data_IF_698313299752
#
_entry.id   IF_698313299752
#
_cell.length_a   1.000
_cell.length_b   1.000
_cell.length_c   1.000
_cell.angle_alpha   90.00
_cell.angle_beta   90.00
_cell.angle_gamma   90.00
#
_symmetry.space_group_name_H-M   'P 1'
#
loop_
_entity.id
_entity.type
_entity.pdbx_description
1 polymer ?
#
# COMPACT_ATOMS: atom_id res chain seq x y z
N UNK A 1 -13.44 -10.91 15.51
CA UNK A 1 -12.77 -9.47 16.03
C UNK A 1 -11.54 -9.58 16.85
N UNK A 2 -10.55 -9.37 16.28
CA UNK A 2 -9.18 -9.49 17.02
C UNK A 2 -8.83 -7.96 17.63
N UNK A 3 -9.08 -8.32 19.04
CA UNK A 3 -8.90 -7.10 19.85
C UNK A 3 -7.85 -6.20 19.58
N UNK A 4 -7.99 -5.06 19.28
CA UNK A 4 -6.62 -4.41 19.19
C UNK A 4 -5.71 -4.48 20.83
N UNK A 5 -4.90 -4.61 21.07
CA UNK A 5 -4.14 -4.72 21.71
C UNK A 5 -2.72 -3.15 21.76
N UNK A 6 -2.79 -2.07 22.83
CA UNK A 6 -1.78 -1.62 23.43
C UNK A 6 -0.91 -1.62 23.94
N UNK A 7 0.33 -1.58 23.94
CA UNK A 7 1.52 -2.27 24.34
C UNK A 7 2.28 -0.74 24.62
N UNK A 8 3.07 -0.48 25.66
CA UNK A 8 4.43 0.22 25.90
C UNK A 8 5.49 0.19 25.03
N UNK A 9 5.54 1.44 24.38
CA UNK A 9 7.30 0.92 23.23
C UNK A 9 7.70 2.05 23.33
N UNK A 10 9.53 2.17 24.25
CA UNK A 10 10.24 3.21 25.18
C UNK A 10 9.30 3.63 26.08
N UNK A 11 9.49 4.78 26.86
CA UNK A 11 9.06 5.55 27.82
C UNK A 11 7.95 6.50 27.40
N UNK A 12 7.54 6.62 26.68
CA UNK A 12 6.74 8.09 25.49
C UNK A 12 6.05 7.82 24.38
N UNK A 13 5.99 6.47 23.76
CA UNK A 13 5.16 6.03 23.17
C UNK A 13 4.62 4.61 23.50
N UNK A 14 3.12 4.68 23.12
CA UNK A 14 2.42 2.92 22.73
C UNK A 14 2.43 2.66 20.81
N UNK A 15 1.99 1.08 21.30
CA UNK A 15 1.71 0.55 19.82
C UNK A 15 0.98 -0.35 20.14
N UNK A 16 0.31 0.29 18.71
CA UNK A 16 -1.27 -0.72 18.85
C UNK A 16 -1.18 -1.95 17.76
N UNK A 17 -1.57 -3.03 18.24
CA UNK A 17 -1.67 -4.17 17.40
C UNK A 17 -2.86 -3.89 16.21
N UNK A 18 -2.67 -4.06 15.15
CA UNK A 18 -3.49 -4.13 14.22
C UNK A 18 -4.36 -5.59 13.31
N UNK A 19 -5.58 -5.33 13.48
CA UNK A 19 -5.74 -7.00 12.51
C UNK A 19 -5.01 -6.82 10.91
N UNK A 20 -4.94 -5.82 10.27
CA UNK A 20 -4.76 -6.00 9.00
C UNK A 20 -4.34 -4.70 8.53
N UNK A 21 -3.57 -4.15 7.46
CA UNK A 21 -3.04 -3.13 7.08
C UNK A 21 -4.77 -2.24 6.90
N UNK A 22 -5.45 -2.41 6.44
CA UNK A 22 -6.74 -1.30 6.51
C UNK A 22 -7.14 -0.87 7.64
N UNK A 23 -7.20 -1.44 8.80
CA UNK A 23 -7.31 -1.40 10.57
C UNK A 23 -6.23 -0.47 10.64
N UNK A 24 -4.78 -0.69 10.33
CA UNK A 24 -3.97 0.17 10.87
C UNK A 24 -4.04 1.30 10.00
N UNK A 25 -4.20 1.95 8.84
CA UNK A 25 -4.48 2.91 8.35
C UNK A 25 -5.66 4.10 8.60
N UNK A 26 -6.77 2.87 8.50
CA UNK A 26 -7.55 3.33 9.37
C UNK A 26 -7.64 4.48 10.76
N UNK A 27 -7.05 3.19 11.88
CA UNK A 27 -6.61 3.68 13.04
C UNK A 27 -5.96 4.73 13.45
N UNK A 28 -5.26 4.89 12.62
CA UNK A 28 -3.79 6.31 12.57
C UNK A 28 -4.59 7.09 11.98
N UNK A 29 -5.56 7.20 11.12
CA UNK A 29 -6.30 8.51 10.15
C UNK A 29 -7.38 8.99 11.84
N UNK A 30 -8.03 7.88 12.48
CA UNK A 30 -8.67 8.38 13.53
C UNK A 30 -8.17 8.98 14.54
N UNK A 31 -6.71 8.50 15.20
CA UNK A 31 -5.90 9.09 16.26
C UNK A 31 -5.34 10.22 15.81
N UNK A 32 -4.85 10.55 14.94
CA UNK A 32 -4.40 12.17 14.23
C UNK A 32 -5.88 13.01 14.45
N UNK A 33 -7.38 12.46 13.93
CA UNK A 33 -8.13 13.52 14.06
C UNK A 33 -8.90 13.67 15.21
N UNK A 34 -8.71 12.51 16.67
CA UNK A 34 -9.64 12.29 17.38
C UNK A 34 -8.54 12.82 19.04
N UNK A 35 -7.74 12.33 18.87
CA UNK A 35 -6.34 12.60 19.79
C UNK A 35 -5.44 13.79 19.67
N UNK A 36 -5.79 15.46 19.66
CA UNK A 36 -4.76 16.17 19.80
C UNK A 36 -3.74 15.60 20.62
N UNK A 37 -3.85 15.49 21.37
CA UNK A 37 -2.67 15.32 22.55
C UNK A 37 -1.71 14.01 22.10
N UNK A 38 -1.81 13.39 21.10
CA UNK A 38 -0.62 12.71 20.42
C UNK A 38 -0.02 13.72 19.81
N UNK A 39 1.68 13.15 19.52
CA UNK A 39 2.30 14.06 19.32
C UNK A 39 3.07 13.67 17.54
N UNK A 40 2.76 12.64 17.34
CA UNK A 40 3.16 12.02 16.76
C UNK A 40 2.45 10.26 16.23
N UNK A 41 2.14 10.38 14.82
CA UNK A 41 1.32 8.94 14.76
C UNK A 41 1.80 8.29 13.75
N UNK A 42 2.35 6.99 14.12
CA UNK A 42 3.19 6.64 13.06
C UNK A 42 2.46 5.14 12.45
N UNK A 43 1.29 4.89 11.05
CA UNK A 43 0.52 3.66 10.62
C UNK A 43 2.24 2.80 10.18
N UNK A 44 2.01 1.24 10.64
CA UNK A 44 3.12 0.42 9.79
C UNK A 44 1.87 -0.64 9.04
N UNK A 45 2.66 -1.02 8.99
CA UNK A 45 1.86 -2.52 8.20
C UNK A 45 0.91 -3.46 8.92
N UNK A 46 0.74 -3.63 10.10
CA UNK A 46 -0.20 -3.98 11.12
C UNK A 46 -0.66 -3.47 12.55
N UNK A 47 0.13 -2.14 12.52
CA UNK A 47 0.91 -1.85 13.67
C UNK A 47 0.82 -0.11 13.41
N UNK A 48 0.58 0.33 14.99
CA UNK A 48 0.02 2.04 14.73
C UNK A 48 0.76 2.09 15.72
N UNK A 49 2.05 3.09 15.85
CA UNK A 49 2.91 3.79 17.01
C UNK A 49 1.88 5.08 17.12
N UNK A 50 1.57 5.66 18.31
CA UNK A 50 1.43 7.00 18.97
C UNK A 50 2.54 7.14 19.97
N UNK A 51 2.62 8.23 19.35
CA UNK A 51 3.78 9.05 20.84
C UNK A 51 3.32 10.24 21.14
N UNK A 52 3.66 10.62 23.50
CA UNK A 52 3.18 11.74 23.79
C UNK A 52 4.33 12.52 23.56
N UNK A 53 4.46 13.38 24.32
CA UNK A 53 5.35 14.94 24.68
C UNK A 53 6.39 13.52 25.29
N UNK A 54 6.10 13.37 26.65
CA UNK A 54 6.99 12.76 27.41
C UNK A 54 6.53 11.15 28.22
N UNK A 55 7.11 11.07 29.01
CA UNK A 55 6.65 9.39 29.68
C UNK A 55 5.42 10.12 30.76
N UNK A 56 5.26 11.32 31.13
CA UNK A 56 4.23 11.53 32.30
C UNK A 56 2.72 11.83 31.65
N UNK A 57 2.80 12.05 30.16
CA UNK A 57 1.53 12.05 29.45
C UNK A 57 1.15 11.22 28.67
N UNK A 58 1.78 9.51 29.24
CA UNK A 58 1.64 8.53 28.80
C UNK A 58 0.38 7.50 29.29
N UNK A 59 0.13 7.71 30.48
CA UNK A 59 -1.08 7.30 30.65
C UNK A 59 -2.19 8.19 30.52
N UNK A 60 -2.59 9.06 30.57
CA UNK A 60 -3.18 10.11 29.82
C UNK A 60 -3.79 9.33 28.33
N UNK A 61 -2.61 9.52 27.70
CA UNK A 61 -2.77 9.06 26.03
C UNK A 61 -3.66 7.59 26.09
N UNK A 62 -3.10 6.98 26.91
CA UNK A 62 -3.18 5.76 27.08
C UNK A 62 -4.57 5.69 27.18
N UNK A 63 -5.33 6.27 27.90
CA UNK A 63 -6.66 6.37 28.66
C UNK A 63 -7.82 6.77 27.56
N UNK A 64 -7.04 7.27 26.51
CA UNK A 64 -8.05 8.35 25.27
C UNK A 64 -7.69 7.22 24.46
N UNK A 65 -6.72 6.74 24.19
CA UNK A 65 -6.53 5.35 22.72
C UNK A 65 -7.51 4.25 23.46
N UNK A 66 -7.66 3.90 24.74
CA UNK A 66 -8.50 2.96 25.39
C UNK A 66 -10.08 3.64 24.91
N UNK A 67 -10.39 4.51 24.79
CA UNK A 67 -11.60 5.10 25.25
C UNK A 67 -11.93 5.28 23.50
N UNK A 68 -11.09 5.82 23.01
CA UNK A 68 -11.77 5.60 21.24
C UNK A 68 -11.66 4.20 20.89
N UNK A 69 -11.00 3.06 21.40
CA UNK A 69 -11.31 1.81 20.49
C UNK A 69 -12.30 1.37 21.42
N UNK A 70 -12.93 1.52 22.02
CA UNK A 70 -14.32 1.13 23.38
C UNK A 70 -15.41 2.38 22.28
N UNK A 71 -14.77 3.04 21.28
CA UNK A 71 -15.92 3.77 20.78
C UNK A 71 -16.17 2.85 19.92
N UNK A 72 -15.25 2.90 19.10
CA UNK A 72 -15.19 2.23 17.82
C UNK A 72 -15.89 0.62 17.91
N UNK A 73 -15.71 -0.35 18.62
CA UNK A 73 -16.06 -1.36 19.10
C UNK A 73 -17.79 -1.20 19.40
N UNK A 74 -18.29 -0.49 20.23
CA UNK A 74 -19.74 0.23 19.77
C UNK A 74 -20.17 0.07 18.84
N UNK A 75 -19.18 1.86 17.72
CA UNK A 75 -20.37 1.63 16.68
C UNK A 75 -19.98 0.67 15.60
N UNK A 76 -19.35 -0.33 15.57
CA UNK A 76 -19.20 -1.42 15.01
C UNK A 76 -20.15 -2.19 15.07
N UNK A 77 -20.76 -2.17 16.16
CA UNK A 77 -21.84 -3.07 16.27
C UNK A 77 -23.59 -2.41 16.01
N UNK A 78 -23.18 -1.14 15.69
CA UNK A 78 -24.68 -0.83 15.20
C UNK A 78 -23.96 -0.56 13.64
N UNK A 79 -25.15 -1.24 12.75
CA UNK A 79 -24.99 -1.86 11.24
C UNK A 79 -25.37 -0.42 10.38
N UNK A 80 -24.15 0.29 10.63
CA UNK A 80 -24.24 0.96 9.13
C UNK A 80 -23.58 0.82 7.65
N UNK A 81 -24.81 1.15 6.60
CA UNK A 81 -25.24 1.42 5.48
C UNK A 81 -22.97 1.93 5.40
N UNK A 82 -22.15 0.89 5.10
CA UNK A 82 -20.64 1.31 4.13
C UNK A 82 -20.66 2.65 3.48
N UNK A 83 -20.42 3.94 4.08
CA UNK A 83 -20.22 5.18 3.76
C UNK A 83 -19.64 5.35 3.07
N UNK A 84 -19.38 5.04 1.31
CA UNK A 84 -17.74 4.73 0.84
C UNK A 84 -17.30 5.98 1.39
N UNK A 85 -16.31 6.77 1.78
CA UNK A 85 -15.53 7.75 1.90
C UNK A 85 -15.69 8.29 0.79
N UNK A 86 -16.01 9.62 0.68
CA UNK A 86 -15.81 10.63 -0.71
C UNK A 86 -14.76 10.69 -0.67
N UNK A 87 -13.84 10.55 -1.51
CA UNK A 87 -12.50 11.00 -2.65
C UNK A 87 -12.07 12.24 -2.56
N UNK A 88 -12.83 13.14 -2.19
CA UNK A 88 -12.57 14.59 -2.25
C UNK A 88 -11.48 14.95 -1.59
N UNK A 89 -10.41 15.40 -2.66
CA UNK A 89 -9.24 15.80 -2.25
C UNK A 89 -8.03 15.14 -2.14
N UNK A 90 -8.00 13.47 -2.71
CA UNK A 90 -7.14 12.51 -2.96
C UNK A 90 -5.95 13.35 -4.31
N UNK A 91 -5.02 13.16 -3.79
CA UNK A 91 -4.05 13.91 -4.91
C UNK A 91 -3.54 12.27 -5.43
N UNK A 92 -3.50 12.65 -7.20
CA UNK A 92 -3.24 11.31 -7.94
C UNK A 92 -1.93 12.28 -8.34
N UNK A 93 -0.96 11.37 -8.49
CA UNK A 93 0.75 11.68 -8.32
C UNK A 93 1.24 10.19 -9.98
N UNK A 94 1.53 10.91 -10.91
CA UNK A 94 2.06 10.04 -11.77
C UNK A 94 3.63 9.98 -12.05
N UNK A 95 4.23 8.51 -11.75
CA UNK A 95 5.53 8.37 -11.60
C UNK A 95 6.14 7.72 -12.98
N UNK A 96 6.84 8.42 -13.87
CA UNK A 96 7.37 8.01 -15.15
C UNK A 96 8.34 6.65 -15.02
N UNK A 97 8.40 5.41 -15.79
CA UNK A 97 8.62 4.49 -14.69
C UNK A 97 9.47 3.86 -16.39
N UNK A 98 10.92 3.98 -16.07
CA UNK A 98 12.12 2.73 -17.09
C UNK A 98 12.25 1.24 -16.37
N UNK A 99 11.14 0.25 -16.80
CA UNK A 99 11.13 -0.99 -16.72
C UNK A 99 12.85 -1.70 -17.15
N UNK A 100 13.62 -1.44 -16.47
CA UNK A 100 15.10 -1.99 -16.65
C UNK A 100 15.75 -2.65 -15.46
N UNK A 101 14.57 -2.70 -14.25
CA UNK A 101 15.23 -3.30 -12.89
C UNK A 101 15.90 -4.61 -13.06
N UNK A 102 16.91 -5.03 -12.59
CA UNK A 102 17.71 -6.51 -12.53
C UNK A 102 17.26 -7.30 -12.33
N UNK A 103 15.51 -7.13 -11.14
CA UNK A 103 14.94 -8.54 -10.66
C UNK A 103 13.60 -8.42 -11.57
N UNK A 104 13.52 -7.40 -13.17
CA UNK A 104 12.24 -7.71 -13.49
C UNK A 104 11.89 -9.00 -13.97
N UNK A 105 12.74 -9.47 -14.44
CA UNK A 105 12.72 -11.32 -15.05
C UNK A 105 11.82 -12.13 -14.08
N UNK A 106 12.85 -11.89 -12.81
CA UNK A 106 12.75 -12.82 -11.82
C UNK A 106 11.31 -12.69 -11.36
N UNK A 107 10.80 -11.55 -10.98
CA UNK A 107 9.14 -11.33 -10.59
C UNK A 107 8.11 -11.65 -11.20
N UNK A 108 8.74 -11.89 -12.54
CA UNK A 108 7.67 -11.64 -13.73
C UNK A 108 7.24 -13.56 -13.62
N UNK A 109 8.80 -14.50 -13.76
CA UNK A 109 8.66 -15.60 -13.62
C UNK A 109 8.15 -15.94 -11.38
N UNK A 110 7.76 -15.38 -10.86
CA UNK A 110 7.38 -15.46 -9.95
C UNK A 110 5.97 -15.16 -10.05
N UNK A 111 5.83 -13.85 -10.46
CA UNK A 111 3.96 -13.53 -10.89
C UNK A 111 3.80 -14.98 -11.76
N UNK A 112 4.03 -15.64 -12.65
CA UNK A 112 3.42 -16.62 -13.48
C UNK A 112 3.48 -15.72 -14.48
N UNK A 113 3.70 -14.71 -15.04
CA UNK A 113 3.46 -13.24 -16.30
C UNK A 113 4.52 -13.39 -17.21
N UNK A 114 4.75 -13.28 -18.54
CA UNK A 114 5.89 -12.11 -19.54
C UNK A 114 6.01 -11.06 -18.52
N UNK A 115 7.05 -10.62 -18.71
CA UNK A 115 7.43 -9.00 -17.99
C UNK A 115 6.67 -8.16 -18.74
N UNK A 116 6.67 -8.03 -19.85
CA UNK A 116 5.39 -7.31 -20.52
C UNK A 116 3.93 -7.32 -19.87
N UNK A 117 3.67 -8.60 -19.26
CA UNK A 117 2.11 -8.58 -18.94
C UNK A 117 2.73 -7.91 -17.04
N UNK A 118 3.31 -8.45 -16.74
CA UNK A 118 4.00 -7.57 -15.29
C UNK A 118 3.81 -6.30 -15.39
N UNK A 119 4.35 -5.52 -16.63
CA UNK A 119 4.51 -3.92 -16.07
C UNK A 119 2.85 -3.71 -16.90
N UNK A 120 2.61 -4.47 -17.37
CA UNK A 120 1.29 -4.00 -17.95
C UNK A 120 0.25 -3.97 -16.21
N UNK A 121 0.38 -4.93 -15.93
CA UNK A 121 -0.18 -4.90 -14.33
C UNK A 121 -0.27 -4.14 -13.64
N UNK A 122 1.34 -3.71 -13.67
CA UNK A 122 2.12 -2.85 -12.53
C UNK A 122 1.25 -1.55 -12.77
N UNK A 123 0.67 -1.35 -14.00
CA UNK A 123 0.44 0.22 -14.21
C UNK A 123 -1.06 0.12 -14.29
N UNK A 124 -1.45 -0.70 -14.63
CA UNK A 124 -2.85 -0.94 -13.95
C UNK A 124 -3.37 -0.44 -12.51
N UNK A 125 -2.87 -1.15 -11.89
CA UNK A 125 -2.80 -0.17 -10.18
C UNK A 125 -2.67 0.68 -10.36
N UNK A 126 -4.07 1.09 -9.37
CA UNK A 126 -3.96 2.35 -8.88
C UNK A 126 -3.85 2.14 -7.32
N UNK A 127 -2.13 2.29 -7.37
CA UNK A 127 -1.35 2.66 -5.84
C UNK A 127 -2.10 3.30 -5.14
N UNK A 128 -2.04 3.20 -3.47
CA UNK A 128 -2.51 4.49 -2.82
C UNK A 128 -0.58 4.42 -1.48
N UNK A 129 -0.85 5.42 -1.24
CA UNK A 129 0.35 5.47 -0.05
C UNK A 129 -0.18 5.13 1.26
N UNK A 130 0.33 4.18 1.30
CA UNK A 130 -0.54 3.63 2.83
C UNK A 130 -0.05 4.12 4.09
N UNK A 131 1.42 4.49 4.02
CA UNK A 131 2.43 4.91 5.44
C UNK A 131 3.39 5.61 4.40
N UNK A 132 4.14 6.33 5.10
CA UNK A 132 5.53 7.10 4.90
C UNK A 132 6.27 6.04 5.80
N UNK A 133 7.63 6.00 5.80
CA UNK A 133 8.46 4.80 6.97
C UNK A 133 9.94 5.01 6.09
N UNK A 134 11.16 4.04 7.15
CA UNK A 134 11.98 3.27 6.39
C UNK A 134 13.16 4.48 6.19
N UNK A 135 12.58 5.92 5.35
CA UNK A 135 13.54 6.74 4.61
C UNK A 135 12.68 8.28 4.45
N UNK A 136 13.16 9.21 4.84
CA UNK A 136 12.78 10.40 3.99
C UNK A 136 12.11 10.43 2.82
N UNK A 137 10.93 10.63 2.36
CA UNK A 137 10.33 10.83 0.79
C UNK A 137 9.83 8.84 0.38
N UNK A 138 9.94 7.59 1.49
CA UNK A 138 10.26 6.80 1.32
C UNK A 138 8.18 6.53 2.20
N UNK A 139 7.71 5.93 0.64
CA UNK A 139 6.27 5.41 1.28
C UNK A 139 5.63 4.27 0.57
N UNK A 140 5.20 3.47 1.38
CA UNK A 140 4.57 1.95 1.43
C UNK A 140 3.52 1.99 0.23
N UNK A 141 3.54 1.72 -1.14
CA UNK A 141 2.70 1.52 -1.94
C UNK A 141 1.87 0.20 -1.96
N UNK A 142 0.19 0.40 -1.77
CA UNK A 142 -0.51 -0.51 -2.15
C UNK A 142 -1.73 -0.45 -2.95
N UNK A 143 -2.26 -1.70 -3.62
CA UNK A 143 -3.16 -1.90 -4.61
C UNK A 143 -4.20 -1.01 -3.78
N UNK A 144 -4.88 -0.13 -3.78
CA UNK A 144 -6.15 0.93 -3.30
C UNK A 144 -7.39 0.49 -2.80
N UNK A 145 -7.83 -0.95 -3.77
CA UNK A 145 -8.61 -2.41 -2.70
C UNK A 145 -7.95 -3.06 -1.87
N UNK A 146 -6.67 -2.49 -1.38
CA UNK A 146 -6.34 -3.60 -0.20
C UNK A 146 -6.71 -2.57 0.77
N UNK A 147 -7.36 -1.65 0.89
CA UNK A 147 -7.71 -0.57 1.58
C UNK A 147 -9.19 -0.06 1.96
N UNK A 148 -9.75 -0.37 1.04
CA UNK A 148 -11.48 -0.17 0.46
C UNK A 148 -12.00 -1.56 0.92
N UNK A 149 -11.21 -2.62 1.13
CA UNK A 149 -12.07 -4.23 1.50
C UNK A 149 -12.52 -4.78 0.55
N UNK A 150 -12.19 -4.35 -0.82
CA UNK A 150 -12.88 -5.06 -2.01
C UNK A 150 -11.68 -6.51 -1.75
N UNK A 151 -12.38 -7.04 -0.94
CA UNK A 151 -11.58 -8.58 -1.07
C UNK A 151 -11.84 -9.63 -2.42
N UNK A 152 -10.61 -9.70 -2.92
CA UNK A 152 -10.59 -10.52 -4.24
C UNK A 152 -11.75 -11.92 -3.94
N UNK A 153 -12.67 -12.10 -4.43
CA UNK A 153 -13.30 -13.30 -4.29
C UNK A 153 -12.70 -14.14 -5.17
N UNK A 154 -11.76 -14.92 -5.41
CA UNK A 154 -10.98 -15.40 -6.20
C UNK A 154 -9.80 -16.41 -5.33
N UNK A 155 -9.79 -17.11 -4.28
CA UNK A 155 -9.15 -17.76 -3.58
C UNK A 155 -9.36 -19.08 -3.86
N UNK A 156 -10.41 -19.34 -4.44
CA UNK A 156 -10.54 -21.18 -4.90
C UNK A 156 -10.83 -20.96 -6.29
N UNK A 157 -9.83 -22.17 -6.75
CA UNK A 157 -9.51 -23.00 -7.65
C UNK A 157 -8.15 -23.87 -8.17
N UNK A 158 -7.69 -24.33 -7.24
CA UNK A 158 -6.61 -25.44 -7.04
C UNK A 158 -7.52 -27.04 -6.79
N UNK A 159 -8.75 -27.58 -7.64
CA UNK A 159 -9.43 -28.96 -7.52
C UNK A 159 -10.30 -28.94 -7.99
N UNK A 160 -10.44 -29.55 -9.22
CA UNK A 160 -11.27 -30.29 -9.82
C UNK A 160 -11.61 -30.70 -11.12
N UNK A 161 -10.46 -31.64 -11.69
CA UNK A 161 -10.42 -32.61 -13.04
C UNK A 161 -11.96 -33.16 -12.87
N UNK A 162 -12.87 -32.64 -13.53
CA UNK A 162 -13.90 -33.37 -14.00
C UNK A 162 -14.79 -33.05 -15.76
N UNK A 163 -14.79 -34.03 -16.60
CA UNK A 163 -15.65 -34.00 -18.03
C UNK A 163 -16.78 -33.84 -17.45
N UNK A 164 -17.49 -32.89 -18.09
CA UNK A 164 -18.47 -33.61 -19.28
C UNK A 164 -19.23 -32.25 -19.77
N UNK A 165 -19.85 -33.01 -21.73
CA UNK A 165 -20.41 -31.84 -22.63
C UNK A 165 -21.92 -31.84 -22.42
N UNK A 166 -22.25 -30.95 -22.71
CA UNK A 166 -23.81 -30.25 -23.05
C UNK A 166 -24.03 -29.09 -23.91
N UNK A 167 -24.40 -29.14 -25.28
CA UNK A 167 -24.86 -28.35 -26.11
C UNK A 167 -25.88 -27.30 -25.79
N UNK A 168 -26.35 -25.92 -25.58
CA UNK A 168 -27.12 -25.52 -25.80
C UNK A 168 -27.32 -23.60 -26.06
N UNK A 169 -28.09 -22.85 -26.54
CA UNK A 169 -27.95 -22.79 -28.46
C UNK A 169 -27.25 -21.09 -27.70
N UNK A 170 -27.15 -20.61 -28.67
CA UNK A 170 -26.41 -19.34 -28.81
C UNK A 170 -27.91 -17.73 -28.86
N UNK A 171 -27.44 -16.86 -28.58
CA UNK A 171 -28.31 -15.47 -27.98
C UNK A 171 -27.82 -14.63 -27.56
N UNK A 172 -26.99 -13.71 -27.29
CA UNK A 172 -27.00 -12.44 -26.66
C UNK A 172 -25.80 -11.85 -27.06
N UNK A 173 -26.61 -10.56 -28.09
CA UNK A 173 -25.32 -10.12 -28.48
C UNK A 173 -24.68 -8.56 -27.33
N UNK A 174 -22.99 -8.42 -27.23
CA UNK A 174 -22.62 -8.03 -25.91
C UNK A 174 -22.90 -6.97 -26.05
N UNK A 175 -23.85 -6.45 -24.99
CA UNK A 175 -24.06 -4.99 -24.47
C UNK A 175 -22.78 -4.46 -23.49
N UNK A 176 -22.37 -3.19 -24.38
CA UNK A 176 -20.66 -2.78 -23.78
C UNK A 176 -21.11 -2.17 -22.34
N UNK A 177 -20.84 -3.33 -21.31
CA UNK A 177 -20.69 -2.76 -19.97
C UNK A 177 -20.10 -3.66 -19.14
N UNK A 178 -19.02 -3.96 -18.57
CA UNK A 178 -18.23 -4.74 -17.73
C UNK A 178 -16.83 -4.79 -18.13
N UNK A 179 -15.46 -3.81 -18.31
CA UNK A 179 -14.56 -4.24 -18.20
C UNK A 179 -14.14 -4.91 -16.88
N UNK A 180 -13.83 -6.10 -17.27
CA UNK A 180 -13.48 -6.91 -15.46
C UNK A 180 -12.20 -5.71 -14.86
N UNK A 181 -12.21 -5.96 -13.43
CA UNK A 181 -11.47 -4.10 -13.11
C UNK A 181 -10.11 -5.27 -13.21
N UNK A 182 -8.93 -4.38 -13.71
CA UNK A 182 -7.72 -5.51 -13.84
C UNK A 182 -7.47 -5.81 -12.71
N UNK A 183 -6.96 -7.70 -12.79
CA UNK A 183 -6.39 -8.20 -11.62
C UNK A 183 -5.60 -7.85 -10.91
N UNK A 184 -4.97 -7.99 -9.46
CA UNK A 184 -4.43 -8.04 -8.36
C UNK A 184 -2.65 -8.21 -9.16
N UNK A 185 -1.86 -7.87 -8.13
CA UNK A 185 -0.21 -8.25 -8.57
C UNK A 185 -0.36 -9.14 -7.66
N UNK A 186 0.05 -10.49 -8.27
CA UNK A 186 0.63 -11.67 -7.33
C UNK A 186 1.46 -11.05 -5.99
N UNK A 187 1.15 -11.99 -4.87
CA UNK A 187 2.62 -11.32 -3.83
C UNK A 187 3.72 -11.74 -3.99
N UNK A 188 4.50 -10.62 -3.93
CA UNK A 188 6.52 -11.17 -4.51
C UNK A 188 7.41 -10.82 -3.27
N UNK A 189 7.96 -12.24 -2.92
CA UNK A 189 8.78 -12.18 -1.86
C UNK A 189 9.93 -11.39 -1.73
N UNK A 190 10.55 -11.08 -0.52
CA UNK A 190 11.83 -9.89 -0.84
C UNK A 190 12.66 -10.77 -1.35
N UNK A 191 13.99 -10.36 -1.24
CA UNK A 191 15.16 -11.07 -1.74
C UNK A 191 15.70 -11.61 -0.34
N UNK A 192 16.09 -13.03 -0.34
CA UNK A 192 16.70 -13.84 0.86
C UNK A 192 17.55 -12.81 1.58
N UNK A 193 18.05 -11.79 0.83
CA UNK A 193 19.56 -11.13 1.58
C UNK A 193 19.27 -10.20 0.89
N UNK A 194 19.80 -8.68 1.60
CA UNK A 194 18.92 -7.23 1.84
C UNK A 194 20.32 -6.84 0.47
N UNK A 195 20.15 -6.18 -0.71
CA UNK A 195 21.36 -5.26 -1.45
C UNK A 195 22.04 -4.39 -0.21
N UNK A 196 23.42 -4.31 -0.47
CA UNK A 196 24.22 -3.44 0.48
C UNK A 196 23.41 -2.18 -0.03
N UNK A 197 23.23 -1.95 -1.41
CA UNK A 197 23.15 -0.60 -2.06
C UNK A 197 21.94 -0.63 -3.03
N UNK A 198 21.14 -0.20 -2.73
CA UNK A 198 19.87 0.16 -3.91
C UNK A 198 19.91 1.52 -4.19
N UNK A 199 20.13 1.71 -5.90
CA UNK A 199 20.17 3.43 -6.42
C UNK A 199 18.50 3.85 -6.07
N UNK A 200 19.03 5.35 -5.46
CA UNK A 200 17.70 6.03 -5.53
C UNK A 200 16.98 6.19 -7.09
N UNK A 201 15.55 6.65 -6.65
CA UNK A 201 14.98 6.20 -7.58
C UNK A 201 14.54 5.05 -8.67
N UNK A 202 14.90 4.00 -7.58
CA UNK A 202 14.40 2.53 -7.80
C UNK A 202 12.98 2.17 -7.09
N UNK A 203 12.30 1.43 -8.25
CA UNK A 203 10.93 0.81 -8.34
C UNK A 203 10.96 -0.42 -7.33
N UNK A 204 10.66 -1.13 -6.33
CA UNK A 204 11.02 -2.19 -5.67
C UNK A 204 9.63 -2.54 -5.34
N UNK A 205 9.38 -3.91 -5.54
CA UNK A 205 7.95 -4.64 -4.92
C UNK A 205 8.24 -5.42 -3.86
N UNK A 206 7.71 -6.18 -2.77
CA UNK A 206 7.84 -6.49 -1.57
C UNK A 206 6.68 -6.81 -1.43
N UNK A 207 6.00 -8.46 -0.71
CA UNK A 207 5.05 -8.46 -0.58
C UNK A 207 3.48 -8.17 -1.44
N UNK A 208 3.23 -7.15 -0.69
CA UNK A 208 1.79 -6.58 -1.47
C UNK A 208 1.95 -5.04 -1.54
N UNK A 209 3.45 -4.59 -1.24
CA UNK A 209 4.09 -3.56 -1.36
C UNK A 209 4.89 -2.56 -2.65
N UNK A 210 3.95 -2.27 -3.11
CA UNK A 210 5.38 -1.08 -3.88
C UNK A 210 6.01 -0.02 -3.33
N UNK A 211 7.19 0.65 -4.07
CA UNK A 211 7.52 1.88 -3.49
C UNK A 211 8.61 2.43 -4.15
N UNK A 212 9.13 4.02 -4.46
CA UNK A 212 10.43 4.13 -4.65
C UNK A 212 11.52 4.61 -3.88
N UNK A 213 12.35 4.00 -4.01
CA UNK A 213 13.99 4.42 -3.06
C UNK A 213 13.78 6.01 -3.06
N UNK A 214 13.84 6.83 -2.06
CA UNK A 214 13.97 8.41 -2.53
C UNK A 214 15.56 8.51 -2.48
N UNK A 215 16.29 8.04 -2.04
CA UNK A 215 18.01 7.84 -1.87
C UNK A 215 18.38 6.56 -2.20
N UNK A 216 20.04 6.39 -2.20
CA UNK A 216 20.96 5.37 -2.37
C UNK A 216 20.37 4.92 -0.28
N UNK A 217 20.23 3.65 -0.47
CA UNK A 217 20.30 2.49 0.55
C UNK A 217 20.16 1.51 0.47
N UNK A 218 20.47 0.49 1.11
CA UNK A 218 20.32 -1.06 1.68
C UNK A 218 18.80 -1.02 1.42
N UNK A 219 18.65 -2.58 0.85
CA UNK A 219 17.53 -2.38 0.40
C UNK A 219 17.21 -4.14 0.06
N UNK A 220 16.33 -5.10 0.41
CA UNK A 220 15.99 -6.44 -0.09
C UNK A 220 14.55 -6.38 -0.92
N UNK A 221 14.22 -5.37 -1.03
CA UNK A 221 13.20 -5.56 -2.20
C UNK A 221 13.38 -5.65 -4.00
N UNK A 222 12.70 -6.28 -4.71
CA UNK A 222 12.65 -7.01 -6.19
C UNK A 222 12.91 -5.32 -6.96
N UNK A 223 13.61 -4.91 -7.25
CA UNK A 223 13.62 -4.05 -8.17
C UNK A 223 13.10 -4.37 -9.56
N UNK A 224 12.44 -3.88 -10.11
CA UNK A 224 11.45 -3.72 -10.99
C UNK A 224 11.61 -2.41 -12.70
N UNK A 225 12.19 -1.16 -12.11
CA UNK A 225 12.39 0.02 -12.83
C UNK A 225 12.82 0.58 -12.10
N UNK A 226 13.15 1.55 -12.61
CA UNK A 226 13.58 2.77 -12.03
C UNK A 226 12.69 4.30 -12.96
N UNK A 227 13.05 5.50 -11.68
CA UNK A 227 12.15 6.84 -12.48
C UNK A 227 12.94 7.89 -12.10
N UNK A 228 12.94 8.67 -12.30
CA UNK A 228 14.04 10.44 -12.22
C UNK A 228 13.25 11.02 -11.55
N UNK A 229 11.60 10.96 -10.55
CA UNK A 229 11.15 11.60 -10.22
C UNK A 229 11.76 11.41 -8.85
N UNK A 230 11.74 12.93 -8.23
CA UNK A 230 12.46 13.43 -6.59
C UNK A 230 11.96 12.99 -5.77
N UNK A 231 11.35 11.86 -5.17
CA UNK A 231 10.36 11.62 -3.86
C UNK A 231 11.02 12.39 -2.30
N UNK A 232 12.14 12.72 -2.56
CA UNK A 232 12.60 13.95 -1.54
C UNK A 232 13.25 14.75 -1.42
N UNK A 233 13.14 16.56 -1.44
CA UNK A 233 13.38 17.40 -1.49
C UNK A 233 13.18 18.27 -0.57
N UNK A 234 14.54 18.70 0.47
CA UNK A 234 13.96 19.94 1.26
C UNK A 234 13.95 21.07 1.06
N UNK A 235 14.44 21.69 -0.05
CA UNK A 235 14.32 22.89 -0.58
C UNK A 235 12.97 23.22 -1.14
N UNK A 236 11.56 22.47 -1.34
CA UNK A 236 10.60 22.22 -1.44
C UNK A 236 9.63 22.68 -0.64
N UNK A 237 8.92 23.52 -0.58
CA UNK A 237 7.53 23.80 0.66
C UNK A 237 6.85 22.81 0.70
N UNK A 238 6.94 21.68 -0.01
CA UNK A 238 6.16 20.18 0.73
C UNK A 238 7.40 19.21 0.68
N UNK A 239 8.39 19.00 1.10
CA UNK A 239 9.49 18.00 1.06
C UNK A 239 9.34 16.76 0.26
N UNK A 240 8.43 16.00 0.93
CA UNK A 240 7.92 14.99 0.35
C UNK A 240 7.11 15.03 -0.72
N UNK A 241 7.33 13.84 -2.16
CA UNK A 241 6.40 13.99 -3.44
C UNK A 241 5.52 13.79 -3.17
N UNK A 242 5.18 12.65 -1.67
CA UNK A 242 4.22 11.65 -1.59
C UNK A 242 3.43 12.05 -0.34
N UNK A 243 2.56 11.73 -0.47
CA UNK A 243 1.80 12.19 1.47
C UNK A 243 1.10 10.43 1.76
N UNK A 244 0.47 10.33 3.35
CA UNK A 244 -0.43 8.91 3.03
C UNK A 244 -1.72 9.56 2.73
N UNK A 245 -2.30 8.35 1.72
CA UNK A 245 -3.44 8.79 0.84
C UNK A 245 -3.98 9.37 -0.52
N UNK A 246 -2.62 10.11 -0.66
CA UNK A 246 -2.21 9.83 -1.74
C UNK A 246 -2.75 8.45 -2.93
N UNK A 247 -2.98 8.68 -4.43
CA UNK A 247 -3.04 7.65 -5.19
C UNK A 247 -1.60 8.12 -6.40
N UNK A 248 -1.20 6.79 -6.50
CA UNK A 248 0.40 6.67 -7.57
C UNK A 248 0.01 5.75 -8.51
N UNK A 249 0.15 6.39 -9.71
CA UNK A 249 -0.15 5.89 -10.96
C UNK A 249 1.53 5.40 -11.39
N UNK A 250 1.56 4.47 -12.09
CA UNK A 250 3.21 4.17 -13.00
C UNK A 250 2.96 4.44 -14.68
N UNK A 251 3.74 4.98 -15.19
CA UNK A 251 3.80 4.71 -16.58
C UNK A 251 5.03 4.81 -17.03
N UNK A 252 4.86 3.40 -17.98
CA UNK A 252 6.10 3.35 -18.58
C UNK A 252 7.09 4.00 -19.64
N UNK A 253 7.93 4.58 -19.44
CA UNK A 253 8.84 5.45 -20.55
C UNK A 253 9.36 4.32 -21.20
N UNK A 254 9.85 4.41 -22.48
CA UNK A 254 11.22 4.56 -23.31
C UNK A 254 12.29 4.87 -23.41
N UNK A 255 13.70 4.88 -23.35
CA UNK A 255 14.49 5.79 -23.59
C UNK A 255 13.89 6.59 -24.78
N UNK A 256 14.09 7.93 -25.39
CA UNK A 256 13.96 8.55 -26.33
C UNK A 256 14.92 8.40 -27.01
N UNK A 257 14.91 7.36 -28.07
CA UNK A 257 15.77 7.37 -28.94
C UNK A 257 16.26 8.69 -29.39
N UNK A 258 17.33 9.10 -29.26
CA UNK A 258 18.33 10.26 -29.52
C UNK A 258 18.32 11.56 -28.52
N UNK A 259 19.60 11.87 -27.92
CA UNK A 259 20.28 12.85 -27.96
C UNK A 259 21.69 12.54 -28.05
N UNK A 260 22.26 12.78 -29.58
CA UNK A 260 23.24 12.74 -29.74
C UNK A 260 24.23 11.78 -29.98
#
# INVERSE_FOLDING_TARGET
MTTTRIRPCGEAALMLDCADLSAAVELARRVEQQCPEAVDVVAGARTVLVAARDASELPELRRELEELLARDAREAQVERPFTRHHDAGVREVILDVRYDGPDLSEVADLAGLSTDALIRRHQSITWRAAFGGFAPGFFYLVDERDLTGDADVSEDLHGATGANGGRGPAGGGPSPAGAQPPARLPVVPRLGSPRPRVPAGSVGLADRFCAVYPGASPGGWRLIGATDALLWDPDRPDPALLAPGDRVRFRSVHPRDGSR
#
